data_IF_218315771230
#
_entry.id   IF_218315771230
#
_cell.length_a   1.000
_cell.length_b   1.000
_cell.length_c   1.000
_cell.angle_alpha   90.00
_cell.angle_beta   90.00
_cell.angle_gamma   90.00
#
_symmetry.space_group_name_H-M   'P 1'
#
loop_
_entity.id
_entity.type
_entity.pdbx_description
1 polymer ?
#
# COMPACT_ATOMS: atom_id res chain seq x y z
N UNK A 1 19.62 -26.22 -25.61
CA UNK A 1 19.08 -25.18 -25.03
C UNK A 1 19.39 -25.87 -23.51
N UNK A 2 20.21 -24.82 -22.07
CA UNK A 2 20.45 -25.30 -21.66
C UNK A 2 18.98 -25.92 -20.52
N UNK A 3 20.03 -27.24 -19.84
CA UNK A 3 18.97 -27.98 -19.17
C UNK A 3 17.97 -27.39 -17.72
N UNK A 4 18.74 -25.96 -17.37
CA UNK A 4 18.36 -25.37 -16.42
C UNK A 4 16.90 -24.82 -16.73
N UNK A 5 16.98 -24.29 -18.21
CA UNK A 5 15.50 -23.30 -18.16
C UNK A 5 14.75 -24.34 -18.15
N UNK A 6 14.71 -25.48 -18.43
CA UNK A 6 13.84 -26.84 -18.70
C UNK A 6 13.50 -27.07 -17.29
N UNK A 7 14.06 -27.23 -16.32
CA UNK A 7 14.23 -27.40 -15.06
C UNK A 7 13.07 -26.42 -14.27
N UNK A 8 13.30 -25.10 -14.63
CA UNK A 8 12.75 -24.23 -14.13
C UNK A 8 11.40 -24.08 -14.69
N UNK A 9 11.27 -23.85 -15.40
CA UNK A 9 10.41 -24.08 -16.39
C UNK A 9 9.00 -25.05 -15.81
N UNK A 10 9.44 -26.39 -16.07
CA UNK A 10 8.56 -27.33 -15.70
C UNK A 10 8.48 -27.24 -14.03
N UNK A 11 9.12 -26.36 -13.22
CA UNK A 11 8.93 -26.44 -11.99
C UNK A 11 7.88 -24.98 -11.65
N UNK A 12 7.83 -23.79 -12.50
CA UNK A 12 6.75 -23.00 -12.25
C UNK A 12 5.41 -23.50 -12.89
N UNK A 13 5.58 -24.11 -13.89
CA UNK A 13 4.15 -24.75 -14.62
C UNK A 13 3.58 -26.07 -13.85
N UNK A 14 4.58 -26.68 -12.34
CA UNK A 14 4.12 -27.01 -11.67
C UNK A 14 3.49 -26.72 -10.24
N UNK A 15 4.23 -25.97 -9.89
CA UNK A 15 3.41 -24.94 -8.62
C UNK A 15 2.38 -24.17 -9.18
N UNK A 16 2.31 -23.53 -10.53
CA UNK A 16 1.18 -22.55 -10.94
C UNK A 16 -0.14 -23.39 -10.76
N UNK A 17 0.34 -24.68 -11.70
CA UNK A 17 -1.07 -25.99 -11.80
C UNK A 17 -1.21 -26.14 -10.25
N UNK A 18 -0.69 -26.93 -9.30
CA UNK A 18 -1.15 -27.11 -8.36
C UNK A 18 -1.51 -26.40 -7.35
N UNK A 19 -1.05 -24.92 -7.29
CA UNK A 19 -2.10 -23.93 -6.91
C UNK A 19 -3.27 -23.08 -7.24
N UNK A 20 -3.26 -23.59 -8.50
CA UNK A 20 -4.93 -23.79 -8.94
C UNK A 20 -5.73 -25.03 -8.89
N UNK A 21 -5.19 -26.11 -8.97
CA UNK A 21 -5.87 -27.55 -8.73
C UNK A 21 -6.31 -27.35 -6.91
N UNK A 22 -5.42 -26.27 -6.08
CA UNK A 22 -5.48 -27.23 -4.63
C UNK A 22 -6.82 -25.35 -4.23
N UNK A 23 -6.90 -24.73 -5.14
CA UNK A 23 -7.94 -23.58 -5.18
C UNK A 23 -9.20 -24.04 -5.84
N UNK A 24 -9.10 -24.96 -7.14
CA UNK A 24 -10.29 -25.24 -7.75
C UNK A 24 -10.97 -26.55 -7.26
N UNK A 25 -9.74 -27.34 -5.92
CA UNK A 25 -10.62 -28.71 -5.41
C UNK A 25 -11.05 -28.10 -3.62
N UNK A 26 -10.67 -27.45 -3.06
CA UNK A 26 -10.93 -26.57 -2.16
C UNK A 26 -12.68 -26.59 -2.13
N UNK A 27 -13.55 -26.49 -3.23
CA UNK A 27 -14.79 -26.44 -3.14
C UNK A 27 -15.71 -27.79 -2.48
N UNK A 28 -14.45 -28.79 -2.87
CA UNK A 28 -15.35 -30.19 -3.02
C UNK A 28 -14.72 -31.26 -2.07
N UNK A 29 -13.55 -30.63 -1.01
CA UNK A 29 -13.70 -31.27 0.13
C UNK A 29 -14.57 -30.95 1.29
N UNK A 30 -15.22 -32.38 1.77
CA UNK A 30 -15.83 -32.44 2.62
C UNK A 30 -15.85 -31.83 4.07
N UNK A 31 -16.35 -31.12 4.83
CA UNK A 31 -16.01 -30.87 6.07
C UNK A 31 -15.50 -29.25 5.57
N UNK A 32 -16.32 -28.60 5.04
CA UNK A 32 -15.52 -26.81 4.69
C UNK A 32 -16.09 -26.12 6.03
N UNK A 33 -14.98 -24.97 6.35
CA UNK A 33 -15.94 -23.54 6.64
C UNK A 33 -16.58 -23.42 5.45
N UNK A 34 -17.68 -22.45 6.01
CA UNK A 34 -18.29 -21.45 5.22
C UNK A 34 -17.53 -21.01 4.75
N UNK A 35 -17.90 -20.33 2.66
CA UNK A 35 -17.04 -19.30 2.54
C UNK A 35 -16.17 -18.40 3.43
N UNK A 36 -15.23 -17.59 3.05
CA UNK A 36 -14.86 -16.60 4.27
C UNK A 36 -16.22 -15.86 4.01
N UNK A 37 -16.82 -15.56 5.12
CA UNK A 37 -17.76 -14.24 4.92
C UNK A 37 -17.30 -13.13 5.16
N UNK A 38 -16.69 -12.80 4.59
CA UNK A 38 -15.73 -11.30 4.60
C UNK A 38 -17.04 -10.76 5.96
N UNK A 39 -16.56 -10.99 7.30
CA UNK A 39 -17.26 -10.40 7.93
C UNK A 39 -16.96 -9.06 8.19
N UNK A 40 -17.84 -8.36 8.72
CA UNK A 40 -17.49 -6.98 9.17
C UNK A 40 -16.15 -6.93 9.93
N UNK A 41 -15.43 -6.56 10.21
CA UNK A 41 -14.24 -6.19 10.93
C UNK A 41 -14.68 -5.36 12.17
N UNK A 42 -15.56 -6.04 12.95
CA UNK A 42 -15.85 -5.22 14.35
C UNK A 42 -14.50 -4.64 15.20
N UNK A 43 -14.14 -3.79 14.92
CA UNK A 43 -13.29 -3.09 15.89
C UNK A 43 -13.75 -3.28 17.18
N UNK A 44 -13.29 -4.08 18.13
CA UNK A 44 -13.70 -4.48 19.57
C UNK A 44 -13.29 -2.46 20.38
N UNK A 45 -13.97 -2.33 21.07
CA UNK A 45 -13.86 -1.10 21.68
C UNK A 45 -13.34 -0.96 23.24
N UNK A 46 -12.27 -1.10 23.50
CA UNK A 46 -11.30 -1.26 24.54
C UNK A 46 -11.55 0.03 25.48
N UNK A 47 -11.51 -0.15 26.93
CA UNK A 47 -11.61 0.84 27.98
C UNK A 47 -10.93 1.37 27.69
N UNK A 48 -9.13 1.62 27.69
CA UNK A 48 -8.33 2.07 27.62
C UNK A 48 -7.83 2.89 26.16
N UNK A 49 -8.67 3.31 24.88
CA UNK A 49 -8.35 3.49 24.16
C UNK A 49 -8.28 5.28 23.95
N UNK A 50 -6.78 5.63 23.07
CA UNK A 50 -6.81 7.14 23.31
C UNK A 50 -7.96 7.73 22.87
N UNK A 51 -8.17 8.66 22.69
CA UNK A 51 -9.25 9.90 22.54
C UNK A 51 -9.24 10.29 21.65
N UNK A 52 -8.01 10.06 20.71
CA UNK A 52 -7.92 10.44 19.12
C UNK A 52 -7.02 9.44 18.71
N UNK A 53 -6.32 9.01 18.03
CA UNK A 53 -5.73 8.31 17.02
C UNK A 53 -5.11 8.87 15.77
N UNK A 54 -3.94 8.60 15.59
CA UNK A 54 -3.19 9.25 14.37
C UNK A 54 -2.65 8.08 13.42
N UNK A 55 -3.44 8.59 12.17
CA UNK A 55 -2.58 7.24 11.22
C UNK A 55 -1.43 7.69 9.97
N UNK A 56 -0.74 7.80 10.16
CA UNK A 56 0.62 8.18 9.15
C UNK A 56 0.98 7.55 7.26
N UNK A 57 0.50 7.62 6.47
CA UNK A 57 0.37 6.72 5.16
C UNK A 57 1.31 7.39 4.50
N UNK A 58 2.32 6.52 4.35
CA UNK A 58 3.27 6.78 3.02
C UNK A 58 2.91 5.45 1.68
N UNK A 59 3.09 6.29 0.95
CA UNK A 59 3.16 5.21 -0.27
C UNK A 59 2.85 5.95 -1.51
N UNK A 60 2.18 5.20 -2.54
CA UNK A 60 1.75 5.78 -3.49
C UNK A 60 0.23 5.62 -4.12
N UNK A 61 0.05 6.07 -5.70
CA UNK A 61 -1.38 5.96 -5.72
C UNK A 61 -2.55 5.19 -5.19
N UNK A 62 -1.76 4.33 -4.58
CA UNK A 62 -2.76 3.40 -3.60
C UNK A 62 -2.88 3.85 -2.38
N UNK A 63 -2.38 4.82 -1.66
CA UNK A 63 -2.31 5.75 -0.35
C UNK A 63 -2.58 7.04 -0.56
N UNK A 64 -2.45 7.48 -1.77
CA UNK A 64 -2.95 9.05 -1.86
C UNK A 64 -4.42 9.11 -1.51
N UNK A 65 -4.96 10.36 -0.89
CA UNK A 65 -5.95 10.57 -1.02
C UNK A 65 -6.41 12.33 -0.87
N UNK A 66 -5.03 12.70 -0.44
CA UNK A 66 -5.02 14.09 -0.18
C UNK A 66 -3.89 14.18 1.23
N UNK A 67 -3.28 15.42 1.22
CA UNK A 67 -2.70 15.88 2.36
C UNK A 67 -1.45 17.19 1.57
N UNK A 68 -2.20 18.32 1.73
CA UNK A 68 -1.57 19.57 1.54
C UNK A 68 -0.84 20.17 2.73
N UNK A 69 0.76 20.81 2.54
CA UNK A 69 0.58 21.47 4.06
C UNK A 69 0.86 22.75 3.49
N UNK A 70 1.16 23.63 4.49
CA UNK A 70 1.63 25.31 4.64
C UNK A 70 2.82 25.61 3.51
N UNK A 71 3.26 24.14 3.53
CA UNK A 71 4.73 24.52 2.84
C UNK A 71 4.43 23.47 1.32
N UNK A 72 5.02 24.30 0.29
CA UNK A 72 4.99 24.03 -0.94
C UNK A 72 5.98 22.95 -1.17
N UNK A 73 6.50 21.70 -1.45
CA UNK A 73 7.98 21.21 -1.57
C UNK A 73 7.99 21.02 -3.21
N UNK A 74 8.87 21.40 -4.23
CA UNK A 74 9.78 21.39 -5.20
C UNK A 74 10.78 20.01 -4.84
N UNK A 75 10.58 19.46 -5.89
CA UNK A 75 11.88 18.16 -5.80
C UNK A 75 12.94 18.82 -6.94
N UNK A 76 14.00 19.12 -6.14
CA UNK A 76 15.24 19.16 -7.26
C UNK A 76 16.60 18.06 -7.49
N UNK A 77 16.24 16.84 -7.12
CA UNK A 77 17.19 16.13 -6.96
C UNK A 77 16.78 14.67 -6.26
N UNK A 78 17.62 13.24 -6.65
CA UNK A 78 17.00 11.84 -6.19
C UNK A 78 16.91 11.82 -4.43
N UNK A 79 17.68 12.61 -3.81
CA UNK A 79 18.48 12.57 -2.31
C UNK A 79 17.19 12.86 -1.65
N UNK A 80 17.09 12.50 -0.20
CA UNK A 80 16.08 12.85 0.67
C UNK A 80 15.86 14.25 1.00
N UNK A 81 16.71 14.61 0.93
CA UNK A 81 16.77 15.90 0.94
C UNK A 81 16.86 16.74 -0.32
N UNK A 82 16.86 16.71 -1.37
CA UNK A 82 16.09 17.44 -2.77
C UNK A 82 15.28 17.62 -2.88
N UNK A 83 15.27 18.48 -1.51
CA UNK A 83 13.55 19.43 -2.20
C UNK A 83 13.93 20.93 -1.62
N UNK A 84 13.14 21.89 -2.75
CA UNK A 84 13.26 23.11 -2.40
C UNK A 84 12.07 23.57 -1.60
N UNK A 85 11.82 23.99 -0.26
CA UNK A 85 10.48 24.14 0.52
C UNK A 85 10.47 25.41 0.36
N UNK A 86 9.02 26.26 0.06
CA UNK A 86 8.65 27.24 0.19
C UNK A 86 6.99 27.55 0.48
N UNK A 87 7.00 28.87 1.10
CA UNK A 87 5.97 28.55 2.02
C UNK A 87 5.09 29.06 0.69
N UNK A 88 3.24 28.82 1.01
CA UNK A 88 2.19 28.54 -0.07
C UNK A 88 1.91 30.08 -0.32
N UNK A 89 1.83 30.76 -1.23
CA UNK A 89 1.42 32.30 -1.32
C UNK A 89 0.18 32.45 -1.17
N UNK A 90 -0.01 33.68 -0.44
CA UNK A 90 -1.13 34.92 0.11
C UNK A 90 -1.99 34.07 1.12
N UNK A 91 -0.88 33.48 2.34
CA UNK A 91 -1.67 33.10 3.45
C UNK A 91 -3.09 32.04 3.69
N UNK A 92 -2.64 31.46 2.46
CA UNK A 92 -3.94 29.88 2.02
C UNK A 92 -3.54 28.87 2.68
N UNK A 93 -3.28 28.97 4.18
CA UNK A 93 -3.57 27.88 5.26
C UNK A 93 -4.39 26.74 4.34
N UNK A 94 -4.02 25.71 4.87
CA UNK A 94 -4.91 24.51 4.62
C UNK A 94 -5.04 23.78 5.71
N UNK A 95 -6.18 23.77 6.30
CA UNK A 95 -6.60 22.83 7.34
C UNK A 95 -6.18 21.40 7.06
N UNK A 96 -5.48 21.21 8.80
CA UNK A 96 -5.13 19.73 8.63
C UNK A 96 -6.17 18.72 9.01
N UNK A 97 -5.86 17.44 9.36
CA UNK A 97 -6.92 16.70 9.72
C UNK A 97 -8.06 17.32 11.12
N UNK A 98 -9.10 17.00 10.59
CA UNK A 98 -9.65 17.06 11.76
C UNK A 98 -11.02 16.82 12.08
N UNK A 99 -12.10 16.38 12.84
CA UNK A 99 -13.20 16.08 13.03
C UNK A 99 -14.47 16.12 12.06
N UNK A 100 -14.72 17.05 11.67
CA UNK A 100 -15.03 17.51 10.52
C UNK A 100 -14.74 17.08 8.70
N UNK A 101 -13.16 17.01 9.17
CA UNK A 101 -12.17 15.84 8.04
C UNK A 101 -11.38 15.02 8.33
N UNK A 102 -11.13 14.35 8.45
CA UNK A 102 -10.30 13.05 8.78
C UNK A 102 -8.98 12.98 8.07
N UNK A 103 -9.34 13.40 6.67
CA UNK A 103 -7.94 13.55 6.01
C UNK A 103 -7.44 15.21 6.29
N UNK A 104 -7.97 16.14 6.44
CA UNK A 104 -8.03 17.45 6.50
C UNK A 104 -8.05 18.07 5.16
N UNK A 105 -7.26 18.00 4.02
CA UNK A 105 -7.78 18.23 2.97
C UNK A 105 -7.23 17.17 1.59
N UNK A 106 -8.02 17.43 0.59
CA UNK A 106 -9.54 18.76 0.39
C UNK A 106 -10.52 17.72 1.27
N UNK A 107 -11.34 17.83 1.01
CA UNK A 107 -12.82 17.43 1.28
C UNK A 107 -12.54 15.71 1.28
N UNK A 108 -13.48 14.79 1.94
CA UNK A 108 -13.51 13.40 1.66
C UNK A 108 -14.22 13.16 0.30
N UNK A 109 -14.31 12.58 -0.32
CA UNK A 109 -12.87 11.18 -0.19
C UNK A 109 -11.41 11.71 -0.68
N UNK A 110 -10.88 12.71 -0.67
CA UNK A 110 -9.79 12.96 -1.19
C UNK A 110 -9.81 12.87 -2.95
N UNK A 111 -8.30 13.02 -3.01
CA UNK A 111 -8.38 12.77 -4.20
C UNK A 111 -7.61 11.17 -4.52
N UNK A 112 -7.97 10.34 -5.04
CA UNK A 112 -7.59 9.26 -4.55
C UNK A 112 -7.76 8.74 -6.29
N UNK A 113 -7.11 6.94 -6.47
CA UNK A 113 -7.37 6.27 -7.63
C UNK A 113 -7.95 5.51 -7.70
N UNK A 114 -9.30 5.45 -6.94
CA UNK A 114 -10.02 4.37 -6.76
C UNK A 114 -11.45 4.83 -6.82
N UNK A 115 -11.40 6.17 -7.46
CA UNK A 115 -12.92 6.86 -8.26
C UNK A 115 -13.81 7.07 -6.87
N UNK A 116 -13.54 6.82 -5.22
CA UNK A 116 -14.25 7.23 -4.17
C UNK A 116 -13.60 6.89 -2.89
N UNK A 117 -13.40 6.52 -2.06
CA UNK A 117 -12.39 6.13 -0.84
C UNK A 117 -11.43 5.72 -1.30
N UNK A 118 -10.18 5.28 -0.65
CA UNK A 118 -9.45 4.27 -0.94
C UNK A 118 -9.52 4.15 1.09
N UNK A 119 -8.73 2.58 1.08
CA UNK A 119 -8.08 1.84 2.41
C UNK A 119 -7.54 2.65 3.51
N UNK A 120 -6.94 4.17 3.13
CA UNK A 120 -6.78 5.36 4.26
C UNK A 120 -7.63 5.89 4.57
N UNK A 121 -8.67 6.33 3.73
CA UNK A 121 -9.78 7.43 4.04
C UNK A 121 -10.89 6.17 4.59
N UNK A 122 -10.92 4.88 4.30
CA UNK A 122 -11.85 3.97 5.35
C UNK A 122 -11.32 3.56 7.04
N UNK A 123 -10.20 3.48 6.91
CA UNK A 123 -9.60 3.61 8.07
C UNK A 123 -9.99 4.67 8.92
N UNK A 124 -9.91 5.85 8.49
CA UNK A 124 -10.09 7.31 9.03
C UNK A 124 -11.47 7.51 9.37
N UNK A 125 -12.50 6.77 8.36
CA UNK A 125 -14.03 7.30 8.73
C UNK A 125 -15.06 6.03 9.19
N UNK A 126 -14.44 5.18 8.36
CA UNK A 126 -15.40 3.83 8.62
C UNK A 126 -15.32 2.68 9.94
N UNK A 127 -13.80 2.02 9.10
CA UNK A 127 -13.04 1.45 10.87
C UNK A 127 -12.23 1.75 11.42
N UNK A 128 -12.42 2.94 12.28
CA UNK A 128 -12.21 3.55 14.02
C UNK A 128 -13.59 3.50 14.56
N UNK A 129 -12.87 3.71 15.58
CA UNK A 129 -13.44 3.47 17.14
C UNK A 129 -13.60 4.79 17.92
N UNK A 130 -12.76 5.56 18.08
CA UNK A 130 -12.34 6.56 18.10
C UNK A 130 -11.90 7.92 17.13
N UNK A 131 -11.68 9.37 17.00
CA UNK A 131 -11.52 10.17 15.90
C UNK A 131 -9.92 9.60 15.68
N UNK A 132 -9.88 9.32 14.39
CA UNK A 132 -8.65 9.09 13.58
C UNK A 132 -8.19 9.92 12.81
N UNK A 133 -7.52 10.63 12.83
CA UNK A 133 -6.66 11.98 12.11
C UNK A 133 -5.72 11.63 11.55
N UNK A 134 -6.01 11.38 9.85
CA UNK A 134 -4.89 10.65 8.73
C UNK A 134 -4.21 11.61 7.84
N UNK A 135 -2.76 11.59 8.54
CA UNK A 135 -1.96 12.56 7.73
C UNK A 135 -1.35 11.77 6.56
N UNK A 136 -1.89 11.45 5.39
CA UNK A 136 -1.54 10.79 4.24
C UNK A 136 -0.36 11.84 3.21
N UNK A 137 0.93 10.83 3.22
CA UNK A 137 2.12 11.69 2.84
C UNK A 137 1.82 10.71 1.80
N UNK A 138 1.38 9.78 1.06
CA UNK A 138 1.47 9.53 -0.07
C UNK A 138 1.50 10.63 -1.25
N UNK A 139 2.30 10.05 -2.25
CA UNK A 139 2.33 10.25 -3.32
C UNK A 139 2.29 9.72 -4.94
N UNK A 140 1.45 9.88 -5.77
CA UNK A 140 1.37 9.29 -7.25
C UNK A 140 2.69 8.73 -7.99
N UNK A 141 3.12 7.94 -7.98
CA UNK A 141 4.47 7.87 -9.10
C UNK A 141 5.71 7.59 -7.90
N UNK A 142 5.48 7.54 -6.72
CA UNK A 142 6.74 7.31 -5.67
C UNK A 142 7.25 5.93 -5.70
N UNK A 143 8.45 6.05 -5.72
CA UNK A 143 9.80 4.96 -5.94
C UNK A 143 10.08 4.76 -4.14
N UNK A 144 10.66 3.77 -3.80
CA UNK A 144 11.23 4.08 -2.48
C UNK A 144 12.28 5.08 -2.16
N UNK A 145 13.02 4.73 -2.89
CA UNK A 145 14.29 6.19 -3.12
C UNK A 145 14.90 6.02 -4.26
N UNK A 146 14.66 7.28 -5.15
CA UNK A 146 15.10 7.83 -6.12
C UNK A 146 16.60 7.39 -6.57
N UNK A 147 17.65 7.59 -5.00
CA UNK A 147 18.82 7.14 -5.28
C UNK A 147 19.13 5.51 -5.72
N UNK A 148 18.18 4.72 -5.26
CA UNK A 148 18.26 3.24 -5.25
C UNK A 148 17.79 2.62 -6.88
N UNK A 149 16.48 3.30 -6.96
CA UNK A 149 15.49 3.02 -8.38
C UNK A 149 15.02 4.35 -8.82
N UNK A 150 15.49 5.09 -10.08
CA UNK A 150 15.15 6.17 -10.59
C UNK A 150 13.34 6.23 -10.79
N UNK A 151 13.05 7.55 -10.72
CA UNK A 151 11.21 7.62 -10.91
C UNK A 151 11.08 7.61 -11.93
N UNK A 152 10.59 7.77 -12.47
CA UNK A 152 10.19 7.61 -13.95
C UNK A 152 9.89 9.43 -14.04
N UNK A 153 9.44 9.89 -13.27
CA UNK A 153 9.26 11.59 -13.31
C UNK A 153 10.09 11.57 -12.36
N UNK A 154 11.03 13.30 -12.56
CA UNK A 154 12.13 13.99 -12.02
C UNK A 154 11.11 14.49 -11.05
N UNK A 155 9.76 14.94 -11.14
CA UNK A 155 9.11 15.92 -10.13
C UNK A 155 8.35 14.68 -8.99
N UNK A 156 8.10 13.39 -8.79
CA UNK A 156 7.68 12.48 -8.52
C UNK A 156 8.41 12.56 -6.93
N UNK A 157 8.05 12.83 -5.63
CA UNK A 157 8.62 12.39 -4.24
C UNK A 157 8.43 10.88 -4.00
N UNK A 158 9.85 10.68 -3.70
CA UNK A 158 9.84 9.18 -3.17
C UNK A 158 9.48 8.83 -1.49
N UNK A 159 9.89 8.01 -1.63
CA UNK A 159 9.28 7.21 0.20
C UNK A 159 10.34 8.11 1.33
N UNK A 160 11.46 8.10 1.08
CA UNK A 160 12.46 9.07 1.34
C UNK A 160 12.04 10.35 1.57
N UNK A 161 11.82 11.04 0.93
CA UNK A 161 11.17 12.49 0.64
C UNK A 161 9.80 12.91 1.73
N UNK A 162 9.12 11.58 1.17
CA UNK A 162 7.66 11.77 2.15
C UNK A 162 8.01 11.70 3.83
N UNK A 163 9.02 11.10 3.50
CA UNK A 163 9.51 11.40 5.43
C UNK A 163 10.17 12.36 5.93
N UNK A 164 11.00 13.42 5.24
CA UNK A 164 10.87 14.68 5.18
C UNK A 164 9.95 15.58 5.24
N UNK A 165 8.60 15.20 4.24
CA UNK A 165 7.58 15.95 4.81
C UNK A 165 6.97 15.75 5.99
N UNK A 166 6.87 14.03 6.36
CA UNK A 166 6.82 13.74 7.91
C UNK A 166 6.98 14.53 8.87
N UNK A 167 8.71 14.76 9.18
CA UNK A 167 9.43 15.50 9.86
C UNK A 167 9.22 17.25 9.77
N UNK A 168 8.82 17.41 9.20
CA UNK A 168 8.67 19.06 9.18
C UNK A 168 7.26 19.27 9.50
N UNK A 169 6.70 18.42 9.47
CA UNK A 169 4.76 18.90 9.99
C UNK A 169 4.93 18.08 10.95
N UNK A 170 4.20 16.93 11.62
CA UNK A 170 3.99 16.24 12.42
C UNK A 170 5.40 15.29 13.43
N UNK A 171 6.38 15.38 12.79
CA UNK A 171 7.20 14.57 13.32
C UNK A 171 7.65 14.84 14.89
N UNK A 172 7.70 16.40 14.86
CA UNK A 172 8.04 16.70 15.95
C UNK A 172 7.04 16.83 17.62
N UNK A 173 6.00 16.57 17.26
CA UNK A 173 4.72 16.39 17.62
C UNK A 173 4.02 17.85 18.38
N UNK A 174 3.59 19.11 17.38
CA UNK A 174 2.99 19.98 17.23
C UNK A 174 1.75 19.84 18.32
N UNK A 175 1.16 20.94 19.19
CA UNK A 175 -0.22 20.82 19.80
C UNK A 175 -0.86 20.02 18.98
N UNK A 176 -0.95 20.45 17.32
CA UNK A 176 -2.62 20.29 16.76
C UNK A 176 -2.19 18.75 16.26
N UNK A 177 -0.89 17.83 16.66
CA UNK A 177 -0.80 16.36 16.30
C UNK A 177 -0.44 16.22 17.46
N UNK A 178 -0.52 16.42 18.59
CA UNK A 178 0.10 16.04 19.76
C UNK A 178 0.39 14.10 20.01
N UNK A 179 0.31 13.42 19.04
CA UNK A 179 0.51 11.73 18.77
C UNK A 179 1.07 11.52 19.75
N UNK A 180 1.10 9.90 20.72
CA UNK A 180 1.89 9.21 20.72
C UNK A 180 2.43 8.12 20.75
N UNK A 181 3.44 7.24 20.92
CA UNK A 181 3.82 5.82 20.62
C UNK A 181 2.53 4.67 20.63
N UNK A 182 1.49 5.12 21.41
CA UNK A 182 0.40 4.56 21.67
C UNK A 182 -0.73 4.66 20.83
N UNK A 183 -0.65 6.22 19.98
CA UNK A 183 -1.82 6.36 19.45
C UNK A 183 -1.78 6.47 17.85
N UNK A 184 -0.57 6.89 17.81
CA UNK A 184 0.16 6.63 16.12
C UNK A 184 0.16 5.30 15.42
N UNK A 185 -0.17 5.31 14.35
CA UNK A 185 0.40 4.19 13.42
C UNK A 185 1.08 4.67 12.31
N UNK A 186 2.15 4.03 12.04
CA UNK A 186 2.83 4.35 10.38
C UNK A 186 2.31 3.30 9.64
N UNK A 187 1.94 3.32 8.56
CA UNK A 187 1.55 2.05 7.56
C UNK A 187 2.23 3.18 6.00
N UNK A 188 3.30 1.60 5.40
CA UNK A 188 3.78 1.92 4.23
C UNK A 188 3.49 1.07 3.32
N UNK A 189 3.05 1.28 2.44
CA UNK A 189 2.51 0.65 0.86
C UNK A 189 3.13 1.03 -0.45
N UNK A 190 4.58 0.26 -0.42
CA UNK A 190 5.34 0.81 -1.76
C UNK A 190 5.53 -0.06 -2.60
N UNK A 191 5.84 0.19 -3.63
CA UNK A 191 6.41 -0.88 -4.62
C UNK A 191 6.18 -1.59 -6.17
N UNK A 192 4.68 -0.74 -6.43
CA UNK A 192 4.11 -0.74 -7.53
C UNK A 192 4.84 -0.04 -8.90
N UNK A 193 5.21 0.92 -8.20
CA UNK A 193 6.45 2.38 -9.50
C UNK A 193 7.46 1.37 -9.53
N UNK A 194 8.27 0.58 -8.34
CA UNK A 194 9.71 0.02 -8.55
C UNK A 194 9.73 -0.85 -9.44
N UNK A 195 8.66 -1.78 -8.97
CA UNK A 195 8.59 -3.23 -9.99
C UNK A 195 8.52 -2.61 -11.57
N UNK A 196 7.66 -1.51 -11.37
CA UNK A 196 7.28 -1.07 -12.97
C UNK A 196 8.68 -0.58 -13.66
N UNK A 197 9.36 -0.14 -12.86
CA UNK A 197 10.83 0.43 -13.20
C UNK A 197 11.94 -0.89 -13.52
N UNK A 198 11.63 -1.67 -13.13
CA UNK A 198 12.82 -2.43 -13.34
C UNK A 198 12.39 -4.16 -13.60
N UNK A 199 10.93 -4.35 -13.70
CA UNK A 199 10.51 -5.75 -13.95
C UNK A 199 11.22 -6.26 -15.43
N UNK A 200 11.34 -5.67 -16.34
CA UNK A 200 11.69 -6.39 -17.31
C UNK A 200 13.47 -5.77 -17.87
N UNK A 201 14.57 -5.47 -16.47
CA UNK A 201 15.66 -5.27 -16.69
C UNK A 201 16.84 -6.27 -16.43
N UNK A 202 17.47 -6.54 -16.53
CA UNK A 202 18.82 -7.19 -15.96
C UNK A 202 19.32 -6.70 -15.01
N UNK A 203 19.48 -7.59 -13.84
CA UNK A 203 20.13 -7.19 -12.29
C UNK A 203 18.64 -7.13 -11.58
N UNK A 204 17.50 -6.97 -12.14
CA UNK A 204 16.17 -6.39 -11.29
C UNK A 204 16.17 -6.93 -10.00
N UNK A 205 16.95 -8.23 -9.45
CA UNK A 205 16.63 -8.68 -7.93
C UNK A 205 17.47 -8.23 -7.19
N UNK A 206 18.84 -7.32 -7.64
CA UNK A 206 19.55 -6.71 -6.65
C UNK A 206 18.84 -5.64 -6.83
N UNK A 207 18.29 -5.10 -7.62
CA UNK A 207 17.74 -3.56 -6.96
C UNK A 207 16.33 -3.78 -6.23
N UNK A 208 15.80 -4.94 -6.54
CA UNK A 208 14.29 -4.92 -5.61
C UNK A 208 14.80 -5.09 -3.95
N UNK A 209 16.08 -5.70 -3.82
CA UNK A 209 16.63 -6.03 -2.61
C UNK A 209 17.05 -5.13 -1.87
N UNK A 210 17.59 -4.18 -2.92
CA UNK A 210 17.92 -2.34 -2.16
C UNK A 210 16.93 -1.72 -1.92
N UNK A 211 16.07 -1.91 -2.27
CA UNK A 211 14.89 -0.83 -2.16
C UNK A 211 14.12 -1.43 -1.63
N UNK A 212 13.70 -2.63 -1.32
CA UNK A 212 13.62 -3.43 -0.04
C UNK A 212 13.92 -3.00 1.47
N UNK A 213 15.40 -3.04 1.57
CA UNK A 213 16.25 -2.71 2.66
C UNK A 213 15.82 -1.45 3.04
N UNK A 214 16.09 -0.58 1.88
CA UNK A 214 15.66 0.77 1.94
C UNK A 214 14.67 1.19 2.38
N UNK A 215 13.44 0.92 2.26
CA UNK A 215 12.29 0.70 3.33
C UNK A 215 12.10 0.89 4.71
N UNK A 216 13.29 -0.32 5.05
CA UNK A 216 13.19 -0.47 7.05
C UNK A 216 14.50 0.52 7.47
N UNK A 217 15.44 0.89 6.36
CA UNK A 217 16.40 2.19 7.12
C UNK A 217 15.43 3.33 7.16
N UNK A 218 14.72 3.66 5.74
CA UNK A 218 13.86 5.08 6.48
C UNK A 218 13.12 4.81 7.07
N UNK A 219 12.33 3.60 7.51
CA UNK A 219 11.40 3.35 8.80
C UNK A 219 11.96 3.68 9.82
N UNK A 220 13.32 3.04 9.83
CA UNK A 220 14.51 3.34 11.38
C UNK A 220 14.00 4.98 11.54
N UNK A 221 13.80 5.91 10.52
CA UNK A 221 13.94 7.32 10.82
C UNK A 221 12.73 8.21 11.33
N UNK A 222 11.67 6.86 11.09
CA UNK A 222 10.17 6.79 11.64
C UNK A 222 10.09 6.35 13.19
N UNK A 223 11.08 5.42 13.69
CA UNK A 223 11.07 4.91 14.61
C UNK A 223 11.69 5.56 16.05
N UNK A 224 13.15 6.60 14.92
CA UNK A 224 13.45 7.34 16.24
C UNK A 224 12.76 8.51 16.44
N UNK A 225 12.08 9.28 15.73
CA UNK A 225 11.29 9.85 16.01
C UNK A 225 10.09 9.42 17.35
N UNK A 226 9.94 8.31 17.56
CA UNK A 226 9.17 7.69 18.64
C UNK A 226 8.09 7.09 18.34
N UNK A 227 7.55 6.72 16.80
CA UNK A 227 7.01 5.40 16.49
C UNK A 227 6.97 4.01 16.72
N UNK A 228 6.16 3.83 17.62
CA UNK A 228 6.71 2.41 17.75
C UNK A 228 5.07 1.09 17.05
N UNK A 229 4.39 1.63 16.60
CA UNK A 229 3.04 0.83 15.39
C UNK A 229 3.35 1.12 14.13
N UNK A 230 4.14 -0.17 13.33
CA UNK A 230 5.04 -0.18 11.56
C UNK A 230 3.60 -0.99 11.36
N UNK A 231 2.65 -0.97 10.22
CA UNK A 231 2.51 -1.91 9.00
C UNK A 231 2.84 -1.49 7.78
N UNK A 232 3.57 -3.04 6.86
CA UNK A 232 3.75 -2.72 5.84
C UNK A 232 2.82 -3.92 4.97
N UNK A 233 2.21 -3.43 4.13
CA UNK A 233 1.34 -4.33 3.18
C UNK A 233 2.19 -4.42 1.81
N UNK A 234 1.55 -6.01 1.56
CA UNK A 234 2.16 -6.38 0.45
C UNK A 234 1.90 -6.05 -0.71
N UNK A 235 2.47 -6.03 -2.23
CA UNK A 235 2.21 -5.47 -3.09
C UNK A 235 0.51 -6.96 -3.56
N UNK A 236 -0.44 -6.55 -4.45
CA UNK A 236 -1.22 -7.44 -4.52
C UNK A 236 -0.89 -8.41 -6.01
N UNK A 237 -1.41 -9.50 -6.39
CA UNK A 237 -0.81 -10.13 -7.02
C UNK A 237 -1.26 -9.14 -8.62
N UNK A 238 -0.36 -9.08 -9.21
CA UNK A 238 -0.19 -7.59 -10.52
C UNK A 238 -0.63 -8.44 -11.53
N UNK A 239 -0.78 -10.07 -11.30
CA UNK A 239 -1.16 -10.59 -12.68
C UNK A 239 -3.24 -10.50 -12.74
N UNK A 240 -3.60 -10.45 -11.39
CA UNK A 240 -4.81 -10.22 -11.99
C UNK A 240 -5.30 -8.38 -12.48
N UNK A 241 -4.40 -7.74 -12.33
CA UNK A 241 -4.71 -6.34 -13.14
C UNK A 241 -5.56 -6.26 -14.79
N UNK A 242 -5.59 -5.38 -15.12
CA UNK A 242 -6.59 -5.53 -16.81
C UNK A 242 -5.35 -5.36 -17.60
N UNK A 243 -4.30 -4.11 -16.99
CA UNK A 243 -3.70 -3.63 -17.65
C UNK A 243 -1.89 -4.90 -17.94
N UNK A 244 -2.09 -5.85 -17.02
CA UNK A 244 -1.36 -7.00 -17.04
C UNK A 244 -2.34 -8.27 -18.11
N UNK A 245 -3.44 -8.92 -17.51
CA UNK A 245 -4.05 -9.62 -18.48
C UNK A 245 -4.22 -9.12 -20.06
N UNK A 246 -4.24 -8.03 -20.12
CA UNK A 246 -4.74 -7.21 -21.77
C UNK A 246 -2.81 -7.38 -22.29
N UNK A 247 -1.71 -8.12 -21.85
CA UNK A 247 -0.46 -7.92 -22.24
C UNK A 247 -0.48 -9.73 -22.48
N UNK A 248 -1.58 -11.10 -21.92
CA UNK A 248 -0.62 -12.07 -21.87
C UNK A 248 -1.09 -12.96 -23.16
N UNK A 249 -2.37 -12.44 -23.98
CA UNK A 249 -1.90 -12.69 -25.72
C UNK A 249 -1.30 -12.80 -26.63
N UNK A 250 -0.16 -11.57 -26.07
CA UNK A 250 0.92 -11.22 -27.04
C UNK A 250 2.32 -11.21 -26.22
N UNK A 251 2.31 -11.94 -25.39
CA UNK A 251 3.63 -12.11 -24.75
C UNK A 251 4.74 -12.60 -25.49
N UNK A 252 5.49 -12.32 -26.19
CA UNK A 252 6.63 -13.18 -27.16
C UNK A 252 7.95 -12.93 -26.29
N UNK A 253 7.85 -12.64 -24.88
CA UNK A 253 9.18 -12.23 -24.19
C UNK A 253 8.99 -13.02 -22.62
N UNK A 254 8.12 -13.06 -22.42
CA UNK A 254 7.93 -13.76 -20.47
C UNK A 254 7.68 -12.99 -20.20
N UNK A 255 6.82 -11.98 -20.18
CA UNK A 255 7.16 -10.46 -19.64
C UNK A 255 5.77 -10.52 -18.76
N UNK A 256 5.09 -11.37 -18.96
CA UNK A 256 3.99 -11.78 -17.97
C UNK A 256 4.47 -12.86 -16.96
N UNK A 257 5.08 -13.18 -16.99
CA UNK A 257 5.42 -14.15 -16.01
C UNK A 257 6.57 -13.43 -14.80
N UNK A 258 7.16 -12.21 -15.88
CA UNK A 258 8.48 -11.87 -15.32
C UNK A 258 7.58 -10.98 -14.26
N UNK A 259 6.50 -10.11 -14.14
CA UNK A 259 5.97 -8.92 -13.10
C UNK A 259 5.49 -10.34 -12.00
N UNK A 260 5.42 -11.49 -12.22
CA UNK A 260 4.35 -12.28 -11.40
C UNK A 260 5.87 -12.73 -10.49
N UNK A 261 7.09 -12.89 -11.20
CA UNK A 261 8.04 -13.44 -10.80
C UNK A 261 8.79 -12.06 -9.22
N UNK A 262 8.62 -10.92 -9.98
CA UNK A 262 9.20 -9.82 -9.39
C UNK A 262 8.09 -9.59 -7.87
N UNK A 263 7.22 -9.57 -8.59
CA UNK A 263 5.74 -9.35 -7.23
C UNK A 263 6.66 -10.00 -6.20
N UNK A 264 6.24 -11.52 -6.57
CA UNK A 264 6.81 -12.74 -5.59
C UNK A 264 8.01 -12.42 -4.67
N UNK A 265 9.18 -12.35 -5.50
CA UNK A 265 10.40 -11.90 -5.06
C UNK A 265 10.09 -10.73 -4.34
N UNK A 266 9.87 -9.01 -4.20
CA UNK A 266 8.89 -8.10 -3.72
C UNK A 266 8.65 -8.53 -2.34
N UNK A 267 7.53 -9.38 -2.60
CA UNK A 267 6.90 -9.43 -1.24
C UNK A 267 7.26 -10.33 -0.21
N UNK A 268 8.14 -11.60 -0.62
CA UNK A 268 8.99 -12.34 0.06
C UNK A 268 10.03 -11.32 0.64
N UNK A 269 10.65 -10.49 -0.04
CA UNK A 269 11.76 -9.92 0.64
C UNK A 269 11.31 -8.42 1.61
N UNK A 270 9.93 -7.75 1.48
CA UNK A 270 9.26 -7.22 2.43
C UNK A 270 8.85 -8.14 3.78
N UNK A 271 8.40 -9.03 3.50
CA UNK A 271 7.99 -10.03 4.62
C UNK A 271 9.36 -10.61 5.42
N UNK A 272 10.30 -10.66 4.89
CA UNK A 272 11.62 -10.81 5.50
C UNK A 272 12.05 -10.19 6.15
N UNK A 273 11.84 -8.81 6.03
CA UNK A 273 12.47 -7.43 6.48
C UNK A 273 12.04 -7.43 7.24
N UNK A 274 10.29 -6.80 7.21
CA UNK A 274 9.87 -7.09 8.34
C UNK A 274 9.53 -7.96 9.94
N UNK A 275 9.80 -9.21 9.74
CA UNK A 275 10.26 -9.72 10.25
C UNK A 275 11.65 -9.32 11.08
N UNK A 276 12.40 -9.44 10.53
CA UNK A 276 13.74 -8.49 10.84
C UNK A 276 13.97 -7.64 11.97
N UNK A 277 12.79 -6.35 10.99
CA UNK A 277 12.93 -4.78 11.96
C UNK A 277 11.73 -5.21 13.08
N UNK A 278 11.19 -6.16 13.50
CA UNK A 278 10.44 -6.69 14.44
C UNK A 278 11.01 -7.19 15.64
N UNK A 279 12.38 -8.14 15.08
CA UNK A 279 13.20 -8.77 16.18
C UNK A 279 14.26 -7.78 16.95
N UNK A 280 14.36 -6.56 16.04
CA UNK A 280 15.55 -6.03 15.96
C UNK A 280 15.32 -4.57 17.26
N UNK A 281 13.26 -4.08 16.79
CA UNK A 281 12.97 -3.49 17.43
C UNK A 281 11.83 -4.03 18.85
N UNK A 282 12.21 -4.43 19.77
CA UNK A 282 11.38 -5.38 20.66
C UNK A 282 10.08 -4.79 21.27
N UNK A 283 10.34 -2.82 21.80
CA UNK A 283 9.13 -2.26 22.08
C UNK A 283 8.11 -1.85 20.82
N UNK A 284 8.16 -1.97 19.83
CA UNK A 284 7.49 -1.50 19.12
C UNK A 284 6.64 -2.76 18.01
N UNK A 285 5.52 -2.81 18.05
CA UNK A 285 4.23 -3.39 17.07
C UNK A 285 4.52 -2.99 15.98
N UNK A 286 5.01 -4.45 14.97
CA UNK A 286 4.91 -4.49 13.65
C UNK A 286 4.88 -5.72 13.07
N UNK A 287 3.58 -5.18 11.79
CA UNK A 287 2.68 -5.94 11.20
C UNK A 287 3.22 -6.02 9.81
N UNK A 288 2.84 -7.27 8.90
CA UNK A 288 2.88 -7.36 7.98
C UNK A 288 1.75 -7.94 7.65
N UNK A 289 0.67 -6.69 6.36
CA UNK A 289 -0.34 -7.22 6.58
C UNK A 289 -0.52 -7.71 4.35
N UNK A 290 -1.13 -8.82 4.17
CA UNK A 290 -1.16 -9.60 3.24
C UNK A 290 -2.85 -9.19 2.53
N UNK A 291 -2.80 -8.82 1.27
CA UNK A 291 -3.99 -8.22 0.69
C UNK A 291 -4.25 -9.25 -0.72
N UNK A 292 -2.94 -10.45 -0.86
CA UNK A 292 -3.46 -11.00 -2.04
C UNK A 292 -4.85 -12.02 -2.08
N UNK A 293 -5.28 -12.51 -0.80
CA UNK A 293 -6.99 -13.19 -1.01
C UNK A 293 -8.03 -12.21 -1.29
N UNK A 294 -8.13 -11.14 -0.94
CA UNK A 294 -9.10 -9.96 -0.80
C UNK A 294 -8.98 -10.11 -2.34
N UNK A 295 -7.65 -9.65 -2.98
CA UNK A 295 -7.47 -9.31 -4.87
C UNK A 295 -8.63 -11.06 -5.72
N UNK A 296 -7.96 -12.12 -4.80
CA UNK A 296 -8.28 -13.00 -5.88
C UNK A 296 -9.71 -13.62 -5.53
N UNK A 297 -10.60 -13.05 -4.19
CA UNK A 297 -11.86 -13.45 -4.02
C UNK A 297 -12.56 -12.22 -5.08
N UNK A 298 -12.15 -11.46 -4.94
CA UNK A 298 -12.55 -10.48 -5.33
C UNK A 298 -12.98 -10.46 -6.66
N UNK A 299 -11.62 -11.43 -7.62
CA UNK A 299 -11.26 -11.50 -9.04
C UNK A 299 -12.27 -12.88 -9.38
N UNK A 300 -12.60 -13.89 -8.80
CA UNK A 300 -12.84 -14.96 -9.11
C UNK A 300 -14.30 -14.53 -8.46
N UNK A 301 -15.05 -14.01 -7.78
CA UNK A 301 -16.25 -13.89 -7.12
C UNK A 301 -16.91 -12.52 -6.84
N UNK A 302 -16.40 -11.64 -8.28
CA UNK A 302 -16.75 -10.00 -8.01
C UNK A 302 -18.55 -9.86 -7.57
N UNK A 303 -19.38 -10.79 -7.70
CA UNK A 303 -20.67 -11.29 -7.54
C UNK A 303 -21.09 -11.12 -5.96
N UNK A 304 -20.49 -11.71 -5.30
CA UNK A 304 -20.43 -11.65 -3.74
C UNK A 304 -20.08 -10.58 -2.98
N UNK A 305 -19.74 -9.25 -3.67
CA UNK A 305 -19.19 -7.96 -3.47
C UNK A 305 -19.85 -7.21 -4.11
N UNK A 306 -21.32 -7.62 -4.81
CA UNK A 306 -22.10 -6.51 -5.47
C UNK A 306 -21.37 -5.71 -6.51
N UNK A 307 -20.30 -6.71 -7.55
CA UNK A 307 -19.67 -5.72 -8.43
C UNK A 307 -19.66 -6.92 -9.66
N UNK A 308 -20.28 -6.18 -10.85
CA UNK A 308 -20.18 -6.76 -12.12
C UNK A 308 -19.75 -8.24 -11.96
N UNK A 309 -18.29 -7.82 -12.74
CA UNK A 309 -17.44 -9.12 -13.01
C UNK A 309 -16.05 -8.52 -12.61
N UNK A 310 -14.91 -9.26 -12.87
CA UNK A 310 -13.59 -9.14 -12.85
C UNK A 310 -12.79 -8.15 -13.91
N UNK A 311 -13.50 -8.24 -14.86
CA UNK A 311 -12.56 -7.43 -16.06
C UNK A 311 -13.46 -5.74 -16.29
N UNK A 312 -14.14 -5.33 -15.97
CA UNK A 312 -14.95 -4.38 -16.27
C UNK A 312 -14.42 -3.19 -15.35
N UNK A 313 -14.32 -2.29 -15.72
CA UNK A 313 -13.75 -0.83 -15.83
C UNK A 313 -14.99 0.42 -15.11
N UNK A 314 -14.83 1.07 -13.93
CA UNK A 314 -15.88 2.23 -13.89
C UNK A 314 -14.67 3.07 -13.03
N UNK A 315 -14.37 3.94 -13.40
CA UNK A 315 -13.69 5.22 -12.96
C UNK A 315 -13.98 6.03 -11.50
N UNK A 316 -15.67 6.09 -11.25
CA UNK A 316 -16.33 6.32 -10.59
C UNK A 316 -16.37 5.04 -9.26
N UNK A 317 -15.31 3.99 -9.52
CA UNK A 317 -15.15 3.09 -8.45
C UNK A 317 -16.09 2.18 -7.78
N UNK A 318 -17.40 2.56 -8.25
CA UNK A 318 -18.46 1.62 -7.62
C UNK A 318 -18.91 0.50 -7.92
N UNK A 319 -19.39 0.09 -9.26
CA UNK A 319 -20.10 -0.35 -9.63
C UNK A 319 -18.35 -1.87 -10.25
N UNK A 320 -17.60 -1.48 -10.40
CA UNK A 320 -16.74 -2.32 -10.79
C UNK A 320 -15.68 -3.09 -10.16
N UNK A 321 -14.61 -3.82 -10.53
CA UNK A 321 -13.74 -4.32 -9.60
C UNK A 321 -12.76 -3.43 -9.59
N UNK A 322 -12.27 -2.37 -10.56
CA UNK A 322 -11.19 -1.63 -11.12
C UNK A 322 -11.76 -0.50 -11.51
N UNK A 323 -11.07 0.51 -10.91
CA UNK A 323 -11.46 2.05 -10.96
C UNK A 323 -10.77 2.38 -12.67
N UNK A 324 -9.15 1.75 -13.06
CA UNK A 324 -8.53 1.93 -14.08
C UNK A 324 -7.93 0.84 -14.53
N UNK A 325 -7.06 0.79 -15.33
CA UNK A 325 -6.61 -0.59 -15.54
C UNK A 325 -5.61 -1.30 -14.66
N UNK A 326 -4.92 -0.08 -14.05
CA UNK A 326 -4.02 -0.24 -12.79
C UNK A 326 -4.75 0.11 -11.26
N UNK A 327 -5.70 0.42 -11.27
CA UNK A 327 -5.92 0.67 -9.56
C UNK A 327 -7.27 0.08 -9.53
N UNK A 328 -7.33 -0.74 -7.95
CA UNK A 328 -9.10 -1.47 -7.73
C UNK A 328 -9.64 -0.27 -7.17
N UNK A 329 -11.40 -0.97 -7.70
CA UNK A 329 -12.02 0.17 -7.35
C UNK A 329 -12.71 0.48 -5.55
N UNK A 330 -13.42 1.15 -5.21
CA UNK A 330 -13.67 0.96 -4.01
C UNK A 330 -13.95 0.08 -2.89
N UNK A 331 -14.47 -0.81 -3.42
CA UNK A 331 -14.79 -2.25 -2.87
C UNK A 331 -13.86 -3.32 -2.21
N UNK A 332 -12.84 -3.02 -3.12
CA UNK A 332 -11.33 -3.76 -2.57
C UNK A 332 -10.44 -2.83 -1.88
N UNK A 333 -10.52 -1.23 -1.88
CA UNK A 333 -9.99 -0.49 -0.95
C UNK A 333 -10.73 -0.34 0.56
N UNK A 334 -12.06 -0.78 0.30
CA UNK A 334 -12.44 -1.12 1.47
C UNK A 334 -12.32 -2.36 2.48
N UNK A 335 -12.01 -3.37 1.39
CA UNK A 335 -11.52 -4.73 2.26
C UNK A 335 -10.33 -4.55 2.66
N UNK A 336 -9.31 -4.08 2.18
CA UNK A 336 -8.03 -3.55 2.46
C UNK A 336 -8.06 -2.87 3.99
N UNK A 337 -8.71 -1.73 3.52
CA UNK A 337 -8.79 -0.35 4.87
C UNK A 337 -9.47 -1.35 6.34
N UNK A 338 -10.19 -2.25 5.86
CA UNK A 338 -10.99 -2.94 7.11
C UNK A 338 -9.80 -3.72 7.95
N UNK A 339 -8.84 -4.51 7.02
CA UNK A 339 -7.90 -5.26 7.51
C UNK A 339 -6.65 -4.75 8.09
N UNK A 340 -6.60 -3.72 7.41
CA UNK A 340 -4.86 -2.69 8.11
C UNK A 340 -5.60 -1.87 9.50
N UNK A 341 -6.87 -1.40 9.42
CA UNK A 341 -7.80 -1.45 10.61
C UNK A 341 -7.50 -2.46 11.74
N UNK A 342 -7.71 -3.48 11.58
CA UNK A 342 -7.95 -4.44 12.03
C UNK A 342 -6.25 -4.60 12.93
N UNK A 343 -5.48 -4.61 12.07
CA UNK A 343 -4.00 -4.70 12.86
C UNK A 343 -3.36 -3.29 13.19
N UNK A 344 -3.90 -2.36 12.97
CA UNK A 344 -3.55 -1.01 13.77
C UNK A 344 -3.98 -1.01 15.33
N UNK A 345 -5.48 -1.34 15.35
CA UNK A 345 -6.57 -1.24 16.45
C UNK A 345 -6.83 -2.40 17.16
N UNK A 346 -6.81 -3.43 16.84
CA UNK A 346 -7.19 -4.65 17.40
C UNK A 346 -6.06 -5.21 18.17
#
# INVERSE_FOLDING_TARGET
MSQDKVSVRLLTTAVFVVGIFVFLALPFLPGRPKSPVIRPVTIPHHAQEPNERFMVAFGDSYSRSGFQMNFTYTRTGPGVDDMERTERPNGELVDGPSAENPIGNPALPGNTSSGGQNWATYMATEFNTTLTLAYIFARSAAVVDAEVIPSRSKSSFSFAQQIVHFKDTIGHRPHYAAWTAKSIVAIVWFGFNDLSVVSHKRGQGRVLEAANRRIFELSQILYDTGIRNFIFIEIPPKELFPSHQAKKSNDTHHSYEMVSYAVNRWNSLLRQNTVLFRRTHTDAKVTYVEVWDIFYEAFLRPQSLGLQNSTCVDPSGKDCLWANTGHPGEKIHRLIGARVAEKAWG
#
